data_IF_776719456574
#
_entry.id   IF_776719456574
#
_cell.length_a   1.000
_cell.length_b   1.000
_cell.length_c   1.000
_cell.angle_alpha   90.00
_cell.angle_beta   90.00
_cell.angle_gamma   90.00
#
_symmetry.space_group_name_H-M   'P 1'
#
loop_
_entity.id
_entity.type
_entity.pdbx_description
1 polymer ?
#
# COMPACT_ATOMS: atom_id res chain seq x y z
N UNK A 1 -26.80 1.42 -3.00
CA UNK A 1 -26.96 1.22 -1.52
C UNK A 1 -25.82 1.55 -0.50
N UNK A 2 -25.54 1.91 0.15
CA UNK A 2 -24.83 2.45 1.09
C UNK A 2 -23.93 1.51 1.49
N UNK A 3 -22.60 1.67 1.18
CA UNK A 3 -21.79 0.47 1.41
C UNK A 3 -21.46 1.33 2.98
N UNK A 4 -22.68 0.88 4.04
CA UNK A 4 -22.58 1.35 5.40
C UNK A 4 -21.55 0.87 6.20
N UNK A 5 -20.34 1.61 7.15
CA UNK A 5 -19.63 0.76 7.97
C UNK A 5 -20.07 0.53 8.92
N UNK A 6 -19.77 -0.31 9.27
CA UNK A 6 -20.41 -1.77 10.28
C UNK A 6 -20.02 -0.34 11.88
N UNK A 7 -20.56 -0.09 12.10
CA UNK A 7 -20.50 0.70 13.59
C UNK A 7 -20.33 0.26 15.11
N UNK A 8 -20.06 -1.33 14.81
CA UNK A 8 -19.69 -2.27 15.91
C UNK A 8 -18.28 -2.71 15.34
N UNK A 9 -17.70 -2.84 14.28
CA UNK A 9 -16.88 -3.43 13.89
C UNK A 9 -15.54 -2.61 14.38
N UNK A 10 -14.48 -2.70 14.75
CA UNK A 10 -13.25 -2.24 14.85
C UNK A 10 -12.41 -2.16 13.85
N UNK A 11 -11.96 -0.95 13.16
CA UNK A 11 -11.23 -0.32 11.74
C UNK A 11 -9.73 0.43 12.19
N UNK A 12 -8.84 -0.36 11.58
CA UNK A 12 -7.50 0.17 11.90
C UNK A 12 -7.80 1.36 10.56
N UNK A 13 -8.23 1.32 9.85
CA UNK A 13 -8.32 2.23 8.45
C UNK A 13 -9.70 2.56 8.49
N UNK A 14 -10.25 4.13 8.43
CA UNK A 14 -11.63 3.99 8.02
C UNK A 14 -11.54 5.35 6.95
N UNK A 15 -12.39 5.19 6.27
CA UNK A 15 -12.79 6.39 4.79
C UNK A 15 -13.91 6.47 5.01
N UNK A 16 -14.26 7.71 5.17
CA UNK A 16 -15.49 8.47 5.04
C UNK A 16 -15.75 9.91 3.98
N UNK A 17 -16.20 9.55 3.62
CA UNK A 17 -16.64 10.25 2.12
C UNK A 17 -15.33 10.88 1.75
N UNK A 18 -14.57 10.47 1.74
CA UNK A 18 -13.24 10.66 0.79
C UNK A 18 -13.40 11.04 -0.45
N UNK A 19 -12.96 12.10 -0.91
CA UNK A 19 -13.01 12.74 -2.64
C UNK A 19 -11.38 13.08 -2.59
N UNK A 20 -11.29 13.00 -3.70
CA UNK A 20 -9.40 13.77 -4.12
C UNK A 20 -9.96 14.04 -5.78
N UNK A 21 -9.54 15.67 -5.52
CA UNK A 21 -9.45 16.32 -7.15
C UNK A 21 -8.65 16.84 -7.53
N UNK A 22 -8.30 16.74 -8.28
CA UNK A 22 -6.59 17.13 -9.30
C UNK A 22 -7.05 18.52 -10.21
N UNK A 23 -8.33 18.80 -10.35
CA UNK A 23 -8.78 19.98 -10.71
C UNK A 23 -10.12 20.57 -10.44
N UNK A 24 -9.95 21.96 -10.09
CA UNK A 24 -11.75 22.24 -9.45
C UNK A 24 -12.73 21.72 -10.64
N UNK A 25 -13.47 21.11 -9.24
CA UNK A 25 -14.68 20.40 -9.91
C UNK A 25 -14.81 19.00 -10.56
N UNK A 26 -13.84 18.81 -10.75
CA UNK A 26 -13.15 16.90 -11.13
C UNK A 26 -12.82 16.19 -10.38
N UNK A 27 -13.55 15.16 -9.31
CA UNK A 27 -13.29 14.29 -8.98
C UNK A 27 -12.87 12.71 -8.90
N UNK A 28 -11.66 12.86 -9.30
CA UNK A 28 -11.17 11.62 -9.76
C UNK A 28 -11.01 10.21 -8.59
N UNK A 29 -11.46 10.53 -6.93
CA UNK A 29 -12.10 9.91 -6.40
C UNK A 29 -13.36 10.69 -5.49
N UNK A 30 -14.18 9.89 -5.84
CA UNK A 30 -15.62 10.25 -5.43
C UNK A 30 -16.18 9.37 -3.96
N UNK A 31 -16.77 10.48 -2.89
CA UNK A 31 -17.14 9.91 -1.72
C UNK A 31 -17.29 8.45 -1.62
N UNK A 32 -15.61 8.54 -0.83
CA UNK A 32 -15.05 6.98 -0.61
C UNK A 32 -15.65 6.46 0.68
N UNK A 33 -16.67 5.43 0.69
CA UNK A 33 -16.43 4.98 2.19
C UNK A 33 -16.00 3.43 2.57
N UNK A 34 -15.15 2.90 3.41
CA UNK A 34 -14.82 1.71 3.93
C UNK A 34 -14.26 1.72 5.07
N UNK A 35 -14.10 0.82 5.54
CA UNK A 35 -13.36 0.03 6.72
C UNK A 35 -12.38 -0.99 6.15
N UNK A 36 -11.08 -0.97 6.55
CA UNK A 36 -10.25 -2.16 6.59
C UNK A 36 -9.89 -2.36 8.02
N UNK A 37 -9.73 -4.02 8.15
CA UNK A 37 -9.87 -4.51 8.99
C UNK A 37 -7.76 -4.51 9.12
N UNK A 38 -7.84 -4.99 10.89
CA UNK A 38 -6.62 -5.23 11.01
C UNK A 38 -5.87 -6.11 10.34
N UNK A 39 -4.48 -6.73 10.50
CA UNK A 39 -3.98 -7.66 9.59
C UNK A 39 -4.51 -8.70 8.72
N UNK A 40 -5.06 -7.99 7.39
CA UNK A 40 -5.66 -7.90 6.74
C UNK A 40 -4.85 -7.59 5.09
N UNK A 41 -5.10 -8.13 4.16
CA UNK A 41 -4.66 -8.03 2.81
C UNK A 41 -5.90 -7.12 2.67
N UNK A 42 -6.13 -5.62 1.97
CA UNK A 42 -6.99 -5.53 1.00
C UNK A 42 -6.85 -4.95 -0.33
N UNK A 43 -7.38 -5.37 -1.15
CA UNK A 43 -6.87 -4.84 -2.37
C UNK A 43 -7.71 -4.33 -3.28
N UNK A 44 -7.44 -3.65 -3.58
CA UNK A 44 -8.39 -2.03 -4.83
C UNK A 44 -7.91 -2.39 -6.46
N UNK A 45 -8.88 -2.50 -6.68
CA UNK A 45 -9.03 -3.19 -8.69
C UNK A 45 -10.25 -2.28 -8.90
N UNK A 46 -9.96 -2.25 -10.67
CA UNK A 46 -10.56 -1.87 -11.61
C UNK A 46 -9.88 -1.37 -12.30
N UNK A 47 -10.47 -0.73 -13.08
CA UNK A 47 -9.78 -0.21 -14.88
C UNK A 47 -8.64 0.72 -14.69
N UNK A 48 -8.15 1.86 -15.44
CA UNK A 48 -6.52 2.00 -15.53
C UNK A 48 -7.40 3.40 -15.51
N UNK A 49 -6.77 4.46 -14.41
CA UNK A 49 -7.59 5.69 -14.43
C UNK A 49 -8.83 5.45 -13.88
N UNK A 50 -9.62 4.67 -13.12
CA UNK A 50 -10.59 4.61 -12.13
C UNK A 50 -10.25 5.27 -10.73
N UNK A 51 -8.81 6.13 -10.18
CA UNK A 51 -8.84 6.44 -9.05
C UNK A 51 -8.04 5.84 -8.03
N UNK A 52 -7.58 4.40 -8.20
CA UNK A 52 -7.00 3.32 -7.25
C UNK A 52 -5.67 4.04 -6.79
N UNK A 53 -4.58 3.97 -7.34
CA UNK A 53 -3.21 5.20 -7.07
C UNK A 53 -3.58 6.58 -5.89
N UNK A 54 -4.67 6.77 -6.68
CA UNK A 54 -4.98 8.50 -5.77
C UNK A 54 -5.67 7.99 -4.90
N UNK A 55 -7.16 7.34 -4.58
CA UNK A 55 -7.06 6.55 -3.27
C UNK A 55 -6.37 6.04 -2.33
N UNK A 56 -4.53 5.57 -3.12
CA UNK A 56 -4.67 5.16 -1.89
C UNK A 56 -3.60 5.86 -1.73
N UNK A 57 -2.41 7.48 -2.39
CA UNK A 57 -2.00 8.13 -1.73
C UNK A 57 -2.73 9.23 -1.25
N UNK A 58 -4.10 9.24 -1.24
CA UNK A 58 -4.77 10.33 -0.38
C UNK A 58 -4.48 9.53 1.28
N UNK A 59 -4.38 8.22 1.72
CA UNK A 59 -4.33 7.68 2.86
C UNK A 59 -3.18 7.64 3.74
N UNK A 60 -1.81 7.82 2.85
CA UNK A 60 -0.72 8.85 3.19
C UNK A 60 0.15 10.21 3.00
N UNK A 61 -1.24 10.77 2.74
CA UNK A 61 -1.33 11.88 2.23
C UNK A 61 0.09 12.49 1.33
N UNK A 62 0.06 11.99 0.60
CA UNK A 62 0.79 12.02 -0.38
C UNK A 62 0.73 13.55 -1.37
N UNK A 63 -0.42 13.25 -1.39
CA UNK A 63 -1.35 14.26 -2.34
C UNK A 63 -1.11 16.37 -2.07
N UNK A 64 -0.42 15.83 -0.37
CA UNK A 64 -0.06 17.51 -0.19
C UNK A 64 0.61 17.99 -0.29
N UNK A 65 1.72 17.23 -1.01
CA UNK A 65 3.37 17.47 -1.88
C UNK A 65 2.75 17.98 -3.49
N UNK A 66 1.61 18.42 -3.68
CA UNK A 66 0.96 19.02 -4.65
C UNK A 66 -0.04 19.88 -4.26
N UNK A 67 0.23 21.34 -4.43
CA UNK A 67 -0.78 22.31 -3.88
C UNK A 67 -2.15 22.12 -4.71
N UNK A 68 -2.08 21.53 -5.86
CA UNK A 68 -3.58 21.58 -6.60
C UNK A 68 -4.41 20.80 -6.70
N UNK A 69 -3.91 19.71 -5.51
CA UNK A 69 -4.69 18.17 -5.49
C UNK A 69 -5.54 18.58 -4.01
N UNK A 70 -6.78 18.62 -4.10
CA UNK A 70 -7.24 18.76 -3.07
C UNK A 70 -8.07 17.65 -2.43
N UNK A 71 -7.92 16.76 -1.14
CA UNK A 71 -8.42 15.93 -0.74
C UNK A 71 -9.41 16.58 0.59
N UNK A 72 -10.76 15.90 0.34
CA UNK A 72 -12.18 16.31 1.42
C UNK A 72 -12.24 14.57 1.80
N UNK A 73 -13.14 15.10 2.80
CA UNK A 73 -13.71 13.89 3.99
C UNK A 73 -12.66 13.82 4.91
N UNK A 74 -12.93 12.31 5.68
CA UNK A 74 -11.98 11.98 6.77
C UNK A 74 -11.56 10.92 6.54
N UNK A 75 -10.64 10.59 6.73
CA UNK A 75 -9.30 9.69 6.74
C UNK A 75 -9.01 9.24 8.37
N UNK A 76 -9.56 7.86 8.77
CA UNK A 76 -8.64 7.40 10.04
C UNK A 76 -7.76 6.33 10.25
N UNK A 77 -6.88 6.91 10.58
CA UNK A 77 -6.28 5.57 11.35
C UNK A 77 -6.13 5.37 13.14
N UNK A 78 -6.14 4.11 12.96
CA UNK A 78 -6.42 3.81 14.53
C UNK A 78 -7.60 5.29 15.59
N UNK A 79 -8.16 5.21 15.16
CA UNK A 79 -9.77 6.31 15.11
C UNK A 79 -9.38 8.09 15.34
N UNK A 80 -8.29 8.15 14.42
CA UNK A 80 -7.30 9.45 14.79
C UNK A 80 -7.67 9.89 13.00
N UNK A 81 -8.18 11.22 12.75
CA UNK A 81 -7.92 11.58 11.63
C UNK A 81 -6.79 11.86 11.19
N UNK A 82 -6.36 11.63 10.10
CA UNK A 82 -4.74 12.03 9.41
C UNK A 82 -4.60 13.36 9.39
N UNK A 83 -5.98 13.99 8.81
CA UNK A 83 -5.37 15.43 8.68
C UNK A 83 -4.87 16.06 9.74
N UNK A 84 -5.08 15.71 11.08
CA UNK A 84 -5.16 16.57 12.20
C UNK A 84 -3.66 16.06 13.03
N UNK A 85 -3.16 15.24 12.24
CA UNK A 85 -1.61 14.80 12.76
C UNK A 85 -0.24 15.54 11.48
N UNK A 86 1.02 15.63 12.19
CA UNK A 86 1.60 15.51 11.81
C UNK A 86 2.37 14.83 10.58
N UNK A 87 2.06 15.91 8.97
CA UNK A 87 2.30 14.45 7.88
C UNK A 87 3.30 13.58 7.98
N UNK A 88 4.39 13.96 8.62
CA UNK A 88 5.59 12.68 8.62
C UNK A 88 5.28 11.60 9.40
N UNK A 89 4.28 11.76 10.50
CA UNK A 89 3.99 10.92 11.68
C UNK A 89 2.97 10.55 10.80
N UNK A 90 2.12 10.47 10.06
CA UNK A 90 1.17 9.95 9.28
C UNK A 90 1.91 8.58 7.94
N UNK A 91 3.23 9.74 7.40
CA UNK A 91 3.84 8.48 6.37
C UNK A 91 4.48 7.72 7.01
N UNK A 92 4.66 7.50 8.67
CA UNK A 92 5.36 6.79 9.15
C UNK A 92 4.67 5.63 9.36
N UNK A 93 2.99 5.91 10.08
CA UNK A 93 2.13 5.46 10.46
C UNK A 93 1.70 4.18 9.49
N UNK A 94 1.42 5.17 7.72
CA UNK A 94 1.23 4.49 6.36
C UNK A 94 2.17 4.42 5.32
N UNK A 95 2.55 3.30 5.73
CA UNK A 95 4.45 2.74 4.94
C UNK A 95 3.99 2.82 3.11
N UNK A 96 4.50 3.16 2.48
CA UNK A 96 4.28 3.17 0.92
C UNK A 96 5.38 2.39 -0.05
N UNK A 97 5.05 1.63 -0.60
CA UNK A 97 5.75 0.57 -1.94
C UNK A 97 5.19 0.93 -2.74
N UNK A 98 6.38 1.83 -3.81
CA UNK A 98 5.81 2.05 -5.26
C UNK A 98 5.92 0.94 -6.02
N UNK A 99 5.23 1.37 -7.66
CA UNK A 99 5.04 0.54 -8.30
C UNK A 99 6.16 -0.19 -9.37
N UNK A 100 7.10 0.98 -9.40
CA UNK A 100 8.36 1.06 -9.74
C UNK A 100 9.36 0.99 -8.24
N UNK A 101 10.38 -0.24 -8.39
CA UNK A 101 11.34 -0.19 -7.64
C UNK A 101 12.14 1.19 -7.01
N UNK A 102 12.30 1.59 -6.08
CA UNK A 102 13.15 3.31 -6.18
C UNK A 102 14.16 3.31 -4.65
N UNK A 103 15.06 2.04 -4.46
CA UNK A 103 15.74 2.47 -3.51
C UNK A 103 16.65 4.15 -3.90
N UNK A 104 17.11 4.63 -3.11
CA UNK A 104 17.95 5.65 -2.90
C UNK A 104 19.33 5.69 -3.86
N UNK A 105 19.13 5.52 -4.91
CA UNK A 105 20.60 5.70 -5.51
C UNK A 105 22.01 5.57 -5.62
N UNK A 106 22.18 6.55 -4.24
CA UNK A 106 23.08 7.33 -3.49
C UNK A 106 23.59 6.27 -2.65
N UNK A 107 22.79 5.85 -1.96
CA UNK A 107 22.48 5.13 -0.56
C UNK A 107 22.76 3.53 -0.83
N UNK A 108 23.77 3.46 0.34
CA UNK A 108 23.76 1.81 0.39
C UNK A 108 22.93 0.89 0.79
N UNK A 109 23.01 -0.41 0.55
CA UNK A 109 21.57 -1.05 0.61
C UNK A 109 21.58 -1.03 2.56
N UNK A 110 21.98 -1.05 2.90
CA UNK A 110 22.33 -0.97 4.81
C UNK A 110 21.62 0.68 4.65
N UNK A 111 21.88 1.64 4.21
CA UNK A 111 21.42 3.00 4.45
C UNK A 111 19.88 3.15 3.73
N UNK A 112 19.76 2.45 2.66
CA UNK A 112 18.17 2.26 2.38
C UNK A 112 17.34 1.92 3.36
N UNK A 113 17.61 0.78 3.97
CA UNK A 113 16.95 0.47 5.13
C UNK A 113 16.40 1.04 6.01
N UNK A 114 17.44 1.76 6.93
CA UNK A 114 17.25 3.16 7.41
C UNK A 114 17.55 4.21 7.44
N UNK A 115 16.62 4.31 6.04
CA UNK A 115 16.74 6.03 5.34
C UNK A 115 15.02 6.25 6.17
N UNK A 116 14.31 5.56 6.59
CA UNK A 116 13.37 6.43 7.10
C UNK A 116 13.78 7.18 8.56
N UNK A 117 14.86 6.42 9.07
CA UNK A 117 15.24 7.00 10.67
C UNK A 117 15.83 8.69 10.64
N UNK A 118 16.82 8.11 9.20
CA UNK A 118 17.55 9.47 8.96
C UNK A 118 17.18 10.37 8.58
N UNK A 119 16.16 10.44 7.62
CA UNK A 119 14.96 11.64 6.99
C UNK A 119 14.28 12.36 8.39
N UNK A 120 13.66 11.32 8.93
CA UNK A 120 12.78 11.87 10.14
C UNK A 120 14.02 12.47 11.44
N UNK A 121 15.40 12.52 11.34
CA UNK A 121 16.25 12.97 12.28
C UNK A 121 15.86 12.22 13.72
N UNK A 122 15.57 10.50 13.71
CA UNK A 122 15.72 9.59 14.66
C UNK A 122 17.21 9.14 14.85
N UNK A 123 17.21 9.36 16.23
CA UNK A 123 18.71 8.90 16.50
C UNK A 123 19.20 7.52 16.80
N UNK A 124 19.54 6.50 16.00
CA UNK A 124 19.83 5.34 16.86
C UNK A 124 21.55 4.89 17.06
N UNK A 125 21.24 4.16 18.04
CA UNK A 125 22.63 3.69 18.47
C UNK A 125 23.48 2.85 16.99
N UNK A 126 24.40 1.93 17.37
CA UNK A 126 24.83 1.11 15.95
C UNK A 126 24.26 0.10 16.49
N UNK A 127 24.19 -0.67 17.44
CA UNK A 127 24.02 -1.97 17.24
C UNK A 127 22.57 -1.74 16.82
N UNK A 128 21.27 -0.91 17.36
CA UNK A 128 19.83 -0.36 17.17
C UNK A 128 19.52 -0.57 15.54
N UNK A 129 20.84 0.06 15.13
CA UNK A 129 20.85 0.13 13.28
C UNK A 129 20.72 -0.97 12.52
N UNK A 130 21.96 -2.18 13.52
CA UNK A 130 22.67 -3.50 13.01
C UNK A 130 21.20 -4.24 13.34
N UNK A 131 20.40 -4.04 14.21
CA UNK A 131 19.32 -5.12 14.30
C UNK A 131 18.18 -4.91 13.65
N UNK A 132 17.98 -3.71 13.49
CA UNK A 132 16.60 -2.96 12.49
C UNK A 132 17.32 -3.13 11.08
N UNK A 133 18.16 -3.71 10.09
CA UNK A 133 18.91 -3.34 9.26
C UNK A 133 18.17 -4.89 8.88
N UNK A 134 18.88 -5.78 9.97
CA UNK A 134 19.04 -7.51 9.43
C UNK A 134 17.56 -8.03 9.89
N UNK A 135 16.63 -7.77 10.67
CA UNK A 135 15.25 -8.03 10.67
C UNK A 135 14.88 -7.46 9.56
N UNK A 136 14.77 -6.38 9.06
CA UNK A 136 13.87 -5.50 8.18
C UNK A 136 14.08 -6.47 6.47
N UNK A 137 15.45 -6.85 6.58
CA UNK A 137 15.83 -7.35 5.44
C UNK A 137 15.52 -9.15 5.82
N UNK A 138 15.11 -9.47 6.95
CA UNK A 138 14.99 -11.11 7.01
C UNK A 138 13.26 -11.23 7.23
N UNK A 139 12.92 -10.58 7.04
CA UNK A 139 11.38 -10.35 6.88
C UNK A 139 10.78 -10.19 5.58
N UNK A 140 11.64 -9.78 4.83
CA UNK A 140 11.37 -9.98 3.33
C UNK A 140 12.11 -10.52 2.46
N UNK A 141 12.71 -11.76 3.07
CA UNK A 141 13.91 -12.55 2.31
C UNK A 141 14.69 -12.34 1.80
N UNK A 142 15.31 -11.21 1.95
CA UNK A 142 16.66 -10.82 1.41
C UNK A 142 17.88 -10.82 1.96
N UNK A 143 17.76 -11.04 3.17
CA UNK A 143 19.00 -11.03 4.38
C UNK A 143 20.34 -12.19 3.70
N UNK A 144 20.38 -12.92 3.55
CA UNK A 144 20.83 -14.01 3.09
C UNK A 144 21.59 -13.57 1.43
N UNK A 145 20.75 -13.13 0.57
CA UNK A 145 21.36 -12.66 -0.48
C UNK A 145 22.36 -11.10 -0.58
N UNK A 146 21.86 -10.11 0.67
CA UNK A 146 23.01 -9.16 0.61
C UNK A 146 24.08 -9.12 1.84
N UNK A 147 23.52 -9.89 2.88
CA UNK A 147 24.68 -9.66 4.06
C UNK A 147 25.83 -9.21 3.89
N UNK A 148 26.96 -10.07 2.81
CA UNK A 148 28.03 -9.86 2.78
C UNK A 148 28.19 -8.28 1.46
N UNK A 149 27.37 -7.70 1.50
CA UNK A 149 26.92 -6.59 0.29
C UNK A 149 26.37 -5.25 0.86
N UNK A 150 26.16 -5.20 2.07
CA UNK A 150 25.66 -3.87 2.65
C UNK A 150 26.05 -2.62 2.43
N UNK A 151 27.09 -2.46 2.17
CA UNK A 151 27.71 -1.52 2.09
C UNK A 151 27.52 -1.00 0.08
N UNK A 152 27.23 -2.08 -0.51
CA UNK A 152 26.70 -1.76 -1.85
C UNK A 152 25.75 -0.95 -2.38
N UNK A 153 26.07 -0.09 -3.62
CA UNK A 153 24.67 0.66 -3.40
C UNK A 153 23.14 0.01 -3.52
N UNK A 154 21.77 0.42 -3.68
CA UNK A 154 20.72 -0.72 -3.56
C UNK A 154 20.23 -0.65 -5.01
N UNK A 155 20.98 0.65 -5.86
CA UNK A 155 20.74 -0.08 -7.35
C UNK A 155 21.19 -1.27 -8.00
N UNK A 156 22.31 -2.01 -7.07
CA UNK A 156 23.12 -2.53 -7.89
C UNK A 156 22.09 -4.31 -7.85
N UNK A 157 20.98 -4.39 -7.23
CA UNK A 157 20.45 -5.04 -7.17
C UNK A 157 19.06 -5.48 -8.03
N UNK A 158 19.04 -6.86 -8.02
CA UNK A 158 17.63 -6.97 -9.50
C UNK A 158 16.64 -6.07 -8.87
N UNK A 159 16.01 -6.03 -9.87
CA UNK A 159 14.35 -5.27 -9.68
C UNK A 159 13.64 -6.50 -8.64
N UNK A 160 13.29 -7.50 -9.08
CA UNK A 160 12.96 -8.18 -7.28
C UNK A 160 13.45 -7.89 -6.30
N UNK A 161 14.86 -7.98 -6.24
CA UNK A 161 15.79 -7.55 -5.01
C UNK A 161 15.22 -6.43 -4.41
N UNK A 162 15.49 -5.20 -5.34
CA UNK A 162 15.16 -3.52 -5.11
C UNK A 162 14.01 -3.77 -4.84
N UNK A 163 12.73 -3.98 -5.18
CA UNK A 163 11.64 -4.08 -4.38
C UNK A 163 11.57 -4.96 -3.03
N UNK A 164 12.03 -5.79 -2.60
CA UNK A 164 12.38 -6.55 -1.69
C UNK A 164 12.67 -5.44 -0.67
N UNK A 165 13.57 -4.69 -1.08
CA UNK A 165 14.71 -3.86 -0.42
C UNK A 165 13.65 -2.17 -0.19
N UNK A 166 12.92 -2.21 -1.09
CA UNK A 166 11.74 -1.18 -0.71
C UNK A 166 10.89 -1.11 0.14
N UNK A 167 10.77 -2.60 0.06
CA UNK A 167 9.69 -3.13 1.37
C UNK A 167 10.27 -3.39 2.53
N UNK A 168 11.66 -3.44 2.40
CA UNK A 168 12.55 -3.57 3.80
C UNK A 168 12.25 -2.55 4.53
N UNK A 169 12.70 -1.25 3.42
CA UNK A 169 13.28 0.62 4.03
C UNK A 169 11.65 0.29 4.99
N UNK A 170 10.19 0.45 4.08
CA UNK A 170 8.76 0.78 4.75
C UNK A 170 8.62 0.08 5.79
N UNK A 171 9.00 -1.22 6.31
CA UNK A 171 8.70 -2.06 7.31
C UNK A 171 9.78 -1.79 8.46
N UNK A 172 11.18 -0.91 8.08
CA UNK A 172 12.23 -0.65 9.21
C UNK A 172 11.05 0.11 9.97
N UNK A 173 10.69 1.11 10.12
CA UNK A 173 9.93 2.40 10.34
C UNK A 173 8.60 1.51 11.15
N UNK A 174 8.24 0.20 10.86
CA UNK A 174 7.33 -0.65 11.90
C UNK A 174 5.92 0.54 11.25
N UNK A 175 5.24 0.08 10.07
CA UNK A 175 4.20 1.28 10.01
C UNK A 175 2.96 0.07 10.68
N UNK A 176 1.66 1.17 10.48
CA UNK A 176 0.67 0.11 10.96
C UNK A 176 0.08 -0.28 9.74
N UNK A 177 -0.11 1.03 8.95
CA UNK A 177 -0.87 0.11 7.76
C UNK A 177 0.49 0.14 6.46
N UNK A 178 0.55 -0.89 5.87
CA UNK A 178 1.42 -0.85 4.14
C UNK A 178 0.77 -0.95 3.06
N UNK A 179 0.85 0.37 2.39
CA UNK A 179 0.27 0.38 1.10
C UNK A 179 1.21 0.19 0.10
N UNK A 180 1.05 -0.65 -1.16
CA UNK A 180 1.32 -0.86 -2.06
C UNK A 180 0.92 -0.91 -3.40
N UNK A 181 1.69 0.43 -3.80
CA UNK A 181 0.59 0.65 -5.67
C UNK A 181 1.42 -0.32 -6.21
N UNK A 182 0.63 -1.52 -6.62
CA UNK A 182 1.15 -2.35 -8.00
C UNK A 182 2.73 -2.86 -7.98
N UNK A 183 2.76 -3.51 -6.57
CA UNK A 183 3.83 -3.80 -6.51
C UNK A 183 4.91 -4.65 -7.17
N UNK A 184 3.99 -5.45 -7.80
CA UNK A 184 4.65 -6.35 -8.97
C UNK A 184 5.31 -6.09 -10.25
N UNK A 185 4.03 -5.11 -10.56
CA UNK A 185 3.54 -4.94 -11.90
C UNK A 185 5.19 -4.84 -12.93
N UNK A 186 6.07 -4.39 -12.55
CA UNK A 186 7.53 -4.16 -13.30
C UNK A 186 8.80 -5.14 -12.80
N UNK A 187 8.30 -6.38 -12.58
CA UNK A 187 9.12 -7.46 -12.14
C UNK A 187 8.59 -8.42 -13.49
N UNK A 188 9.55 -9.69 -13.17
CA UNK A 188 9.38 -10.74 -13.76
C UNK A 188 9.07 -11.75 -13.22
N UNK A 189 8.23 -12.76 -13.73
CA UNK A 189 7.51 -13.80 -13.00
C UNK A 189 7.96 -14.40 -11.63
N UNK A 190 9.21 -14.91 -11.52
CA UNK A 190 9.55 -15.28 -10.75
C UNK A 190 9.94 -14.43 -9.39
N UNK A 191 9.96 -13.12 -9.25
CA UNK A 191 9.87 -11.93 -8.76
C UNK A 191 8.73 -11.68 -8.49
N UNK A 192 8.07 -11.99 -9.35
CA UNK A 192 6.19 -11.23 -8.66
C UNK A 192 5.68 -12.40 -7.54
N UNK A 193 6.18 -13.90 -7.98
CA UNK A 193 6.06 -14.80 -7.13
C UNK A 193 6.48 -14.73 -5.60
N UNK A 194 7.72 -14.52 -5.65
CA UNK A 194 8.61 -14.16 -4.44
C UNK A 194 7.75 -12.55 -3.49
N UNK A 195 7.83 -11.44 -3.84
CA UNK A 195 6.96 -10.97 -3.69
C UNK A 195 5.27 -11.17 -2.85
N UNK A 196 4.74 -12.23 -4.15
CA UNK A 196 3.13 -12.63 -3.51
C UNK A 196 3.41 -13.33 -2.06
N UNK A 197 4.27 -14.26 -2.32
CA UNK A 197 4.68 -14.95 -0.84
C UNK A 197 4.91 -14.14 0.30
N UNK A 198 5.57 -13.18 0.17
CA UNK A 198 6.07 -12.68 0.92
C UNK A 198 4.79 -11.34 1.59
N UNK A 199 4.33 -11.49 0.73
CA UNK A 199 2.98 -10.30 0.93
C UNK A 199 1.72 -11.18 2.07
N UNK A 200 1.83 -12.34 1.87
CA UNK A 200 1.10 -13.72 2.31
C UNK A 200 1.61 -13.78 3.93
N UNK A 201 3.03 -13.43 3.88
CA UNK A 201 3.70 -13.66 5.21
C UNK A 201 3.75 -12.47 6.10
N UNK A 202 3.62 -11.34 5.41
CA UNK A 202 3.37 -9.59 5.85
C UNK A 202 2.10 -9.78 6.29
N UNK A 203 0.92 -10.13 6.28
CA UNK A 203 -0.06 -10.18 6.51
C UNK A 203 -0.48 -10.58 8.03
N UNK A 204 0.52 -11.47 8.32
CA UNK A 204 0.61 -12.17 9.67
C UNK A 204 0.69 -11.07 10.76
N UNK A 205 1.03 -10.09 10.68
CA UNK A 205 1.66 -8.86 11.39
C UNK A 205 1.03 -7.58 10.96
N UNK A 206 1.32 -7.20 9.26
CA UNK A 206 0.90 -6.04 8.93
C UNK A 206 -0.17 -6.20 8.03
N UNK A 207 -1.36 -4.67 8.40
CA UNK A 207 -2.25 -4.78 7.58
C UNK A 207 -1.76 -3.92 6.20
N UNK A 208 -2.44 -4.93 5.62
CA UNK A 208 -1.93 -4.72 3.79
C UNK A 208 -3.11 -3.62 2.81
N UNK A 209 -2.56 -2.35 2.19
CA UNK A 209 -3.46 -2.14 1.04
C UNK A 209 -2.76 -2.33 -0.30
N UNK A 210 -3.60 -3.01 -1.17
CA UNK A 210 -3.06 -3.30 -2.35
C UNK A 210 -3.51 -2.54 -3.80
N UNK A 211 -3.02 -2.10 -4.19
CA UNK A 211 -3.56 -1.78 -5.78
C UNK A 211 -2.81 -2.74 -6.84
N UNK A 212 -3.92 -3.58 -7.37
CA UNK A 212 -3.54 -4.37 -8.35
C UNK A 212 -4.27 -4.29 -9.69
N UNK A 213 -4.09 -4.37 -10.86
CA UNK A 213 -4.83 -4.34 -11.98
C UNK A 213 -4.83 -6.35 -12.78
N UNK A 214 -4.01 -7.10 -11.65
CA UNK A 214 -4.21 -8.90 -12.04
C UNK A 214 -5.39 -9.13 -10.89
N UNK A 215 -6.31 -9.68 -11.60
CA UNK A 215 -7.33 -10.37 -10.35
C UNK A 215 -7.04 -11.20 -9.76
N UNK A 216 -6.19 -11.82 -10.58
CA UNK A 216 -5.81 -13.25 -10.23
C UNK A 216 -4.98 -13.50 -9.26
N UNK A 217 -4.27 -11.79 -9.19
CA UNK A 217 -3.36 -11.74 -7.71
C UNK A 217 -4.27 -11.19 -6.76
N UNK A 218 -5.04 -10.62 -6.79
CA UNK A 218 -5.99 -10.15 -5.69
C UNK A 218 -6.97 -10.79 -5.17
N UNK A 219 -7.33 -12.08 -6.45
CA UNK A 219 -7.89 -13.17 -5.44
C UNK A 219 -7.28 -14.23 -5.19
N UNK A 220 -6.11 -14.65 -5.08
CA UNK A 220 -4.64 -15.45 -4.13
C UNK A 220 -4.62 -14.35 -2.64
N UNK A 221 -4.08 -13.29 -3.15
CA UNK A 221 -3.62 -12.79 -1.80
C UNK A 221 -4.70 -11.68 -0.96
N UNK A 222 -5.87 -11.14 -1.28
CA UNK A 222 -6.60 -10.67 -0.38
C UNK A 222 -7.50 -11.05 0.39
N UNK A 223 -7.60 -10.25 1.23
CA UNK A 223 -8.73 -11.38 2.22
C UNK A 223 -10.34 -10.24 1.97
N UNK A 224 -9.82 -8.77 1.63
CA UNK A 224 -11.57 -8.00 1.45
C UNK A 224 -10.90 -7.48 -0.28
N UNK A 225 -11.83 -7.07 -0.86
CA UNK A 225 -11.58 -6.19 -2.12
C UNK A 225 -12.34 -5.26 -2.54
N UNK A 226 -12.03 -4.26 -2.82
CA UNK A 226 -12.52 -2.75 -3.55
C UNK A 226 -12.45 -2.80 -5.00
N UNK A 227 -13.77 -2.83 -5.69
CA UNK A 227 -13.79 -2.30 -7.14
C UNK A 227 -14.56 -1.04 -7.42
N UNK A 228 -13.25 -0.21 -7.69
CA UNK A 228 -13.67 1.29 -8.35
C UNK A 228 -13.75 1.31 -9.76
N UNK A 229 -14.92 2.09 -10.08
CA UNK A 229 -14.97 2.43 -11.69
C UNK A 229 -15.26 3.99 -11.26
N UNK A 230 -14.55 4.83 -12.45
CA UNK A 230 -14.81 6.10 -12.39
C UNK A 230 -14.99 7.15 -11.00
N UNK A 231 -13.85 6.85 -10.55
CA UNK A 231 -13.61 7.52 -9.27
C UNK A 231 -14.46 6.97 -7.97
N UNK A 232 -15.45 6.10 -8.37
CA UNK A 232 -16.44 5.86 -7.69
C UNK A 232 -16.15 4.39 -6.74
N UNK A 233 -16.17 3.68 -5.47
CA UNK A 233 -16.33 2.41 -5.28
C UNK A 233 -17.42 1.73 -5.03
N UNK A 234 -17.70 0.91 -6.08
CA UNK A 234 -18.69 0.30 -6.69
C UNK A 234 -19.42 -0.75 -5.80
N UNK A 235 -18.23 -1.42 -4.81
CA UNK A 235 -18.23 -2.47 -4.71
C UNK A 235 -17.10 -2.64 -3.52
N UNK A 236 -17.50 -3.05 -2.06
CA UNK A 236 -16.29 -3.59 -1.40
C UNK A 236 -17.04 -4.44 -0.43
N UNK A 237 -16.43 -5.98 0.23
CA UNK A 237 -16.48 -6.59 0.60
C UNK A 237 -15.38 -7.63 0.99
N UNK A 238 -15.46 -9.11 1.16
CA UNK A 238 -14.47 -10.29 1.03
C UNK A 238 -14.05 -10.62 -0.15
N UNK A 239 -13.46 -11.11 -0.71
CA UNK A 239 -12.95 -11.02 -1.83
C UNK A 239 -13.65 -12.37 -2.65
N UNK A 240 -13.54 -13.46 -1.15
CA UNK A 240 -14.38 -14.66 -1.70
C UNK A 240 -15.68 -14.68 -2.36
N UNK A 241 -15.92 -13.61 -1.78
CA UNK A 241 -17.72 -13.44 -2.09
C UNK A 241 -17.59 -12.59 -3.27
N UNK A 242 -16.70 -11.45 -3.29
CA UNK A 242 -16.68 -10.39 -5.19
C UNK A 242 -16.29 -11.54 -6.29
N UNK A 243 -15.45 -12.42 -5.92
CA UNK A 243 -14.87 -12.99 -6.75
C UNK A 243 -16.39 -14.09 -7.48
N UNK A 244 -16.91 -14.94 -6.27
CA UNK A 244 -17.86 -15.89 -6.66
C UNK A 244 -19.26 -14.90 -6.66
N UNK A 245 -19.65 -14.19 -6.43
CA UNK A 245 -21.12 -13.65 -6.34
C UNK A 245 -21.15 -12.31 -6.40
N UNK A 246 -20.43 -11.11 -7.29
CA UNK A 246 -20.48 -9.89 -7.37
C UNK A 246 -21.83 -9.33 -6.85
N UNK A 247 -22.11 -8.44 -6.36
CA UNK A 247 -23.29 -7.66 -6.17
C UNK A 247 -23.44 -6.54 -7.10
N UNK A 248 -22.55 -6.01 -7.62
CA UNK A 248 -23.04 -4.99 -8.63
C UNK A 248 -23.04 -5.68 -9.86
N UNK A 249 -23.37 -5.52 -11.40
CA UNK A 249 -23.13 -6.40 -12.89
C UNK A 249 -21.87 -5.54 -12.99
N UNK A 250 -21.32 -3.89 -12.97
CA UNK A 250 -20.27 -3.93 -13.37
C UNK A 250 -19.04 -4.49 -12.10
N UNK A 251 -19.17 -4.81 -11.16
CA UNK A 251 -17.92 -5.56 -10.48
C UNK A 251 -18.09 -7.12 -11.63
N UNK A 252 -19.01 -7.40 -11.97
CA UNK A 252 -18.92 -8.72 -12.85
C UNK A 252 -18.58 -8.59 -14.06
N UNK A 253 -19.03 -7.84 -14.66
CA UNK A 253 -18.74 -7.41 -15.98
C UNK A 253 -16.86 -7.12 -16.07
N UNK A 254 -16.51 -6.60 -15.02
CA UNK A 254 -14.78 -6.16 -14.95
C UNK A 254 -14.34 -7.60 -14.64
N UNK A 255 -15.04 -8.48 -13.63
CA UNK A 255 -14.07 -10.19 -13.65
C UNK A 255 -14.46 -10.98 -14.59
N UNK A 256 -15.35 -10.89 -15.53
CA UNK A 256 -15.33 -11.23 -16.47
C UNK A 256 -14.80 -11.26 -17.83
N UNK A 257 -14.08 -9.86 -17.87
CA UNK A 257 -13.48 -9.09 -18.90
C UNK A 257 -14.38 -8.62 -19.89
N UNK A 258 -15.84 -8.34 -19.55
CA UNK A 258 -16.63 -7.91 -20.47
C UNK A 258 -16.28 -6.16 -20.49
N UNK A 259 -15.58 -5.68 -19.60
CA UNK A 259 -15.03 -4.50 -19.61
C UNK A 259 -13.40 -4.50 -20.22
N UNK A 260 -14.25 -4.13 -21.11
CA UNK A 260 -12.49 -3.41 -21.83
C UNK A 260 -12.10 -1.57 -22.29
#
# INVERSE_FOLDING_TARGET
>A
MENTINMNEQYILELKNVSVSYTPGKNAVNMVNAGIKENTVTAIMGPSGCGKSTLLRAINRMHELYPDIVTTGEILLKGQNIFNMNPMKVRRLAGMVFQRPNPFPTMSIYDNVIAGYKLNNIKLGKSEKDEIVENSLRDVALWDEVKDSMTKKGTFLSGGQQQRLCIARALALKPEVLLMDEPTSALDPISTNRVEELIFELKKQYTIVIVTHNMSQAARLSDNSMFMYLGELVEFGTTKQMFTKPKDKRTEDYLTGVFS
#
